data_IF_978874872260
#
_entry.id   IF_978874872260
#
_cell.length_a   1.000
_cell.length_b   1.000
_cell.length_c   1.000
_cell.angle_alpha   90.00
_cell.angle_beta   90.00
_cell.angle_gamma   90.00
#
_symmetry.space_group_name_H-M   'P 1'
#
loop_
_entity.id
_entity.type
_entity.pdbx_description
1 polymer ?
#
# COMPACT_ATOMS: atom_id res chain seq x y z
N UNK A 1 35.80 -29.27 23.34
CA UNK A 1 35.77 -27.89 22.20
C UNK A 1 34.37 -28.34 20.90
N UNK A 2 35.20 -29.42 20.25
CA UNK A 2 34.55 -29.73 19.25
C UNK A 2 33.19 -30.34 19.01
N UNK A 3 32.54 -30.81 20.26
CA UNK A 3 30.98 -30.54 20.64
C UNK A 3 29.88 -29.69 20.84
N UNK A 4 30.81 -28.57 21.04
CA UNK A 4 29.92 -27.23 21.63
C UNK A 4 29.85 -26.81 20.02
N UNK A 5 30.76 -26.78 19.21
CA UNK A 5 30.35 -26.35 17.44
C UNK A 5 29.37 -27.13 16.93
N UNK A 6 29.84 -28.31 17.14
CA UNK A 6 28.54 -29.54 16.89
C UNK A 6 27.00 -29.25 17.08
N UNK A 7 27.03 -29.25 18.47
CA UNK A 7 25.12 -28.64 19.27
C UNK A 7 25.03 -27.28 18.50
N UNK A 8 25.68 -26.35 18.41
CA UNK A 8 25.75 -25.08 17.83
C UNK A 8 25.32 -24.82 16.01
N UNK A 9 26.15 -26.36 15.47
CA UNK A 9 25.26 -26.43 14.07
C UNK A 9 24.09 -26.74 13.87
N UNK A 10 23.70 -28.27 14.95
CA UNK A 10 22.46 -28.45 14.94
C UNK A 10 21.35 -27.68 15.15
N UNK A 11 21.16 -26.73 16.17
CA UNK A 11 20.59 -25.70 16.56
C UNK A 11 20.09 -24.61 14.97
N UNK A 12 21.80 -24.51 14.37
CA UNK A 12 20.99 -24.10 13.24
C UNK A 12 20.37 -24.37 11.83
N UNK A 13 20.39 -25.60 11.68
CA UNK A 13 19.77 -27.11 10.90
C UNK A 13 18.42 -27.21 11.47
N UNK A 14 18.11 -26.22 12.55
CA UNK A 14 16.69 -27.14 12.73
C UNK A 14 15.78 -26.49 12.04
N UNK A 15 14.55 -27.24 11.61
CA UNK A 15 13.35 -26.57 10.70
C UNK A 15 12.87 -25.68 12.09
N UNK A 16 12.91 -25.30 13.16
CA UNK A 16 12.15 -24.72 14.41
C UNK A 16 13.10 -22.90 14.17
N UNK A 17 14.26 -23.12 14.19
CA UNK A 17 15.18 -22.03 14.06
C UNK A 17 14.79 -21.26 12.75
N UNK A 18 15.06 -22.44 11.27
CA UNK A 18 14.60 -21.11 10.11
C UNK A 18 13.03 -21.03 9.75
N UNK A 19 12.47 -21.61 10.57
CA UNK A 19 10.97 -20.99 10.50
C UNK A 19 10.77 -19.82 11.17
N UNK A 20 11.27 -19.70 12.61
CA UNK A 20 11.00 -18.58 13.10
C UNK A 20 11.72 -17.39 12.59
N UNK A 21 12.80 -17.46 11.62
CA UNK A 21 13.71 -16.10 11.10
C UNK A 21 12.65 -15.99 9.90
N UNK A 22 12.06 -16.43 9.42
CA UNK A 22 10.83 -16.82 8.29
C UNK A 22 9.52 -15.60 8.56
N UNK A 23 9.48 -15.95 10.18
CA UNK A 23 8.41 -15.43 10.64
C UNK A 23 8.74 -13.79 10.84
N UNK A 24 10.25 -13.61 11.59
CA UNK A 24 10.88 -11.77 11.04
C UNK A 24 10.63 -11.61 10.27
N UNK A 25 11.10 -12.06 9.06
CA UNK A 25 10.65 -11.22 7.51
C UNK A 25 9.60 -10.68 7.23
N UNK A 26 8.55 -11.64 7.89
CA UNK A 26 6.72 -11.70 7.33
C UNK A 26 6.26 -10.38 7.98
N UNK A 27 7.11 -10.59 9.48
CA UNK A 27 6.45 -9.06 10.29
C UNK A 27 7.04 -7.86 9.84
N UNK A 28 8.61 -7.59 9.12
CA UNK A 28 8.81 -6.33 8.33
C UNK A 28 8.35 -5.97 7.54
N UNK A 29 7.86 -7.08 6.18
CA UNK A 29 6.99 -7.07 5.18
C UNK A 29 5.45 -6.50 5.56
N UNK A 30 5.02 -7.09 6.34
CA UNK A 30 3.72 -6.22 7.27
C UNK A 30 4.08 -4.90 7.36
N UNK A 31 4.51 -5.06 8.26
CA UNK A 31 5.00 -3.57 8.49
C UNK A 31 5.78 -2.16 7.55
N UNK A 32 6.25 -2.70 6.49
CA UNK A 32 6.25 -1.65 4.94
C UNK A 32 4.70 -2.30 4.50
N UNK A 33 4.46 -2.90 4.12
CA UNK A 33 2.86 -2.88 3.85
C UNK A 33 1.63 -1.66 4.51
N UNK A 34 2.05 -2.38 5.64
CA UNK A 34 1.08 -0.47 6.61
C UNK A 34 1.56 0.55 6.05
N UNK A 35 3.11 0.70 6.29
CA UNK A 35 3.70 2.37 6.15
C UNK A 35 3.29 2.83 4.80
N UNK A 36 3.44 2.01 3.80
CA UNK A 36 3.05 1.74 2.60
C UNK A 36 1.72 2.68 2.16
N UNK A 37 0.92 1.37 2.75
CA UNK A 37 -0.88 2.00 2.90
C UNK A 37 -1.07 3.49 3.32
N UNK A 38 -0.18 3.71 4.81
CA UNK A 38 -0.51 4.77 5.14
C UNK A 38 -0.14 6.16 4.35
N UNK A 39 1.25 5.88 3.67
CA UNK A 39 1.57 7.01 2.65
C UNK A 39 0.22 7.37 1.55
N UNK A 40 0.16 6.30 1.14
CA UNK A 40 -1.63 6.57 -0.10
C UNK A 40 -2.41 7.05 0.65
N UNK A 41 -2.55 7.20 1.81
CA UNK A 41 -3.49 8.03 2.76
C UNK A 41 -3.23 9.05 2.57
N UNK A 42 -1.94 9.39 3.39
CA UNK A 42 -1.52 10.70 3.06
C UNK A 42 -2.02 11.69 1.85
N UNK A 43 -1.13 11.08 1.08
CA UNK A 43 -1.12 11.71 -0.14
C UNK A 43 -2.72 11.53 -0.91
N UNK A 44 -3.37 10.68 -0.61
CA UNK A 44 -4.89 10.83 -0.77
C UNK A 44 -5.68 12.30 -0.05
N UNK A 45 -5.16 12.24 0.80
CA UNK A 45 -5.80 14.14 1.71
C UNK A 45 -5.36 15.05 1.07
N UNK A 46 -3.86 15.09 0.54
CA UNK A 46 -3.51 15.93 -0.20
C UNK A 46 -3.88 16.06 -1.15
N UNK A 47 -4.37 15.41 -2.51
CA UNK A 47 -4.80 15.98 -3.46
C UNK A 47 -6.09 16.10 -3.28
N UNK A 48 -6.72 15.62 -2.20
CA UNK A 48 -8.18 16.16 -1.75
C UNK A 48 -8.01 17.58 -1.80
N UNK A 49 -7.43 18.55 -0.78
CA UNK A 49 -7.33 19.51 -0.33
C UNK A 49 -6.31 20.67 -1.77
N UNK A 50 -5.59 19.76 -2.47
CA UNK A 50 -5.05 20.70 -4.05
C UNK A 50 -5.70 20.83 -4.94
N UNK A 51 -6.86 19.62 -4.91
CA UNK A 51 -8.54 19.66 -6.09
C UNK A 51 -9.29 20.74 -5.42
N UNK A 52 -9.84 20.91 -3.75
CA UNK A 52 -10.02 22.11 -3.60
C UNK A 52 -9.64 23.24 -3.80
N UNK A 53 -8.37 23.40 -3.64
CA UNK A 53 -7.58 24.73 -3.83
C UNK A 53 -7.97 25.42 -5.35
N UNK A 54 -7.26 24.30 -6.46
CA UNK A 54 -7.75 24.23 -8.02
C UNK A 54 -9.13 24.69 -8.58
N UNK A 55 -9.95 24.07 -7.37
CA UNK A 55 -11.62 24.72 -8.23
C UNK A 55 -11.73 25.80 -7.83
N UNK A 56 -10.87 26.41 -6.44
CA UNK A 56 -11.36 28.06 -6.22
C UNK A 56 -10.29 29.11 -6.96
N UNK A 57 -9.54 28.64 -7.47
CA UNK A 57 -8.38 29.00 -8.70
C UNK A 57 -9.46 29.83 -9.54
N UNK A 58 -9.52 31.21 -9.53
CA UNK A 58 -9.63 32.35 -10.13
C UNK A 58 -9.11 32.82 -11.53
N UNK A 59 -7.60 32.83 -11.61
CA UNK A 59 -7.03 33.03 -12.82
C UNK A 59 -6.27 31.80 -13.06
N UNK A 60 -5.82 31.85 -14.58
CA UNK A 60 -5.52 30.83 -15.57
C UNK A 60 -3.72 30.45 -15.09
N UNK A 61 -3.01 31.67 -14.53
CA UNK A 61 -1.69 31.67 -14.49
C UNK A 61 -1.82 30.53 -13.01
N UNK A 62 -2.66 30.59 -11.88
CA UNK A 62 -2.69 29.80 -11.02
C UNK A 62 -3.47 28.26 -11.36
N UNK A 63 -3.78 28.12 -12.56
CA UNK A 63 -4.62 26.93 -13.25
C UNK A 63 -3.33 26.30 -13.62
N UNK A 64 -2.19 26.50 -13.92
CA UNK A 64 -0.84 26.29 -15.05
C UNK A 64 -0.46 25.55 -13.62
N UNK A 65 0.23 25.99 -12.95
CA UNK A 65 1.04 26.07 -11.41
C UNK A 65 0.15 25.00 -10.91
N UNK A 66 -0.73 24.42 -10.14
CA UNK A 66 -1.67 23.89 -9.61
C UNK A 66 -1.89 22.58 -10.30
N UNK A 67 -1.95 22.54 -11.93
CA UNK A 67 -1.58 21.02 -12.42
C UNK A 67 -0.77 20.49 -12.40
N UNK A 68 0.55 20.96 -12.29
CA UNK A 68 1.60 20.08 -12.25
C UNK A 68 1.76 19.88 -10.84
N UNK A 69 1.51 20.49 -10.07
CA UNK A 69 1.34 19.93 -8.40
C UNK A 69 0.78 18.74 -8.36
N UNK A 70 -0.58 18.78 -8.60
CA UNK A 70 -1.64 17.67 -9.01
C UNK A 70 -1.09 16.47 -9.43
N UNK A 71 -0.01 16.49 -10.68
CA UNK A 71 0.12 15.29 -11.81
C UNK A 71 1.12 14.62 -10.57
N UNK A 72 2.05 15.59 -10.06
CA UNK A 72 2.83 15.37 -9.21
C UNK A 72 2.81 14.33 -8.02
N UNK A 73 1.34 14.78 -7.53
CA UNK A 73 0.88 14.18 -6.47
C UNK A 73 -0.04 12.67 -6.63
N UNK A 74 -0.64 12.80 -7.90
CA UNK A 74 -0.99 11.90 -8.23
C UNK A 74 -0.25 10.62 -9.08
N UNK A 75 1.29 11.08 -9.71
CA UNK A 75 2.68 9.97 -9.89
C UNK A 75 2.63 9.62 -8.77
N UNK A 76 3.04 10.13 -7.33
CA UNK A 76 3.45 9.46 -5.80
C UNK A 76 2.05 8.23 -5.42
N UNK A 77 1.01 8.74 -5.48
CA UNK A 77 -0.14 8.02 -5.16
C UNK A 77 0.08 6.52 -6.36
N UNK A 78 0.06 6.65 -7.51
CA UNK A 78 0.17 5.45 -8.40
C UNK A 78 1.61 4.68 -8.51
N UNK A 79 2.68 5.61 -7.31
CA UNK A 79 3.83 5.06 -7.18
C UNK A 79 3.91 4.14 -5.98
N UNK A 80 3.18 4.68 -5.22
CA UNK A 80 3.08 3.81 -3.67
C UNK A 80 1.85 2.98 -3.77
N UNK A 81 1.14 3.17 -3.91
CA UNK A 81 -0.27 1.89 -4.70
C UNK A 81 0.62 1.03 -5.29
N UNK A 82 1.26 0.68 -6.77
CA UNK A 82 2.36 -0.52 -6.97
C UNK A 82 2.80 -1.02 -5.49
N UNK A 83 3.95 0.06 -5.28
CA UNK A 83 4.44 -0.80 -4.20
C UNK A 83 3.67 -1.66 -3.19
N UNK A 84 2.69 -1.13 -2.82
CA UNK A 84 1.68 -2.36 -2.00
C UNK A 84 1.30 -3.38 -2.46
N UNK A 85 0.84 -3.10 -3.94
CA UNK A 85 0.00 -4.17 -4.75
C UNK A 85 1.25 -5.48 -5.41
N UNK A 86 2.70 -4.98 -5.34
CA UNK A 86 3.65 -5.90 -6.02
C UNK A 86 3.50 -6.53 -3.94
N UNK A 87 4.24 -6.17 -3.63
CA UNK A 87 4.60 -6.33 -1.96
C UNK A 87 3.53 -7.65 -1.59
N UNK A 88 1.89 -7.03 -1.66
CA UNK A 88 0.76 -7.79 -0.88
C UNK A 88 0.84 -9.45 -1.91
N UNK A 89 1.14 -9.31 -3.68
CA UNK A 89 1.57 -9.98 -4.21
C UNK A 89 2.50 -10.98 -4.45
N UNK A 90 3.74 -10.76 -3.51
CA UNK A 90 5.07 -11.89 -3.26
C UNK A 90 4.60 -12.16 -1.61
N UNK A 91 3.83 -11.36 -0.89
CA UNK A 91 3.35 -12.16 0.14
C UNK A 91 2.29 -13.17 0.38
N UNK A 92 1.76 -12.97 -1.15
CA UNK A 92 0.78 -13.86 -1.31
C UNK A 92 0.95 -15.49 -1.53
N UNK A 93 2.24 -15.17 -2.81
CA UNK A 93 3.28 -16.13 -3.50
C UNK A 93 3.57 -16.95 -2.27
N UNK A 94 4.36 -16.50 -1.48
CA UNK A 94 5.13 -16.89 0.19
C UNK A 94 4.51 -17.64 0.17
N UNK A 95 3.03 -16.99 1.05
CA UNK A 95 2.52 -17.97 1.44
C UNK A 95 1.61 -19.19 0.92
N UNK A 96 1.19 -19.27 -0.13
CA UNK A 96 1.27 -20.86 -1.01
C UNK A 96 2.46 -21.27 -1.39
N UNK A 97 3.81 -20.81 -1.16
CA UNK A 97 4.62 -22.10 -1.31
C UNK A 97 5.42 -22.66 -0.43
N UNK A 98 3.76 -22.25 0.91
CA UNK A 98 4.19 -23.28 2.69
C UNK A 98 3.87 -24.48 2.05
N UNK A 99 4.64 -25.82 2.50
CA UNK A 99 5.00 -27.09 2.08
C UNK A 99 2.73 -27.31 2.79
N UNK A 100 2.63 -28.68 2.55
CA UNK A 100 1.17 -28.68 2.48
C UNK A 100 1.41 -29.32 4.49
N UNK A 101 2.04 -29.90 4.59
CA UNK A 101 2.80 -30.52 6.04
C UNK A 101 2.55 -29.07 6.78
N UNK A 102 2.89 -27.75 6.73
CA UNK A 102 3.17 -27.16 7.53
C UNK A 102 1.88 -26.15 7.31
N UNK A 103 0.91 -26.36 6.12
CA UNK A 103 -0.01 -25.23 6.12
C UNK A 103 -1.07 -25.02 6.66
N UNK A 104 -1.84 -25.89 8.15
CA UNK A 104 -2.00 -25.84 8.71
C UNK A 104 -1.61 -25.19 10.37
N UNK A 105 -0.27 -25.13 10.13
CA UNK A 105 0.84 -24.05 11.76
C UNK A 105 -0.62 -23.04 11.73
N UNK A 106 -0.11 -22.38 13.27
CA UNK A 106 -0.82 -21.24 13.69
C UNK A 106 -0.23 -19.90 12.76
N UNK A 107 1.59 -20.37 12.70
CA UNK A 107 1.66 -19.02 11.71
C UNK A 107 1.51 -18.87 10.75
N UNK A 108 0.75 -20.64 9.54
CA UNK A 108 0.45 -20.21 8.45
C UNK A 108 -0.63 -19.32 8.35
N UNK A 109 -1.72 -19.72 9.37
CA UNK A 109 -3.00 -19.05 9.72
C UNK A 109 -2.41 -17.70 10.14
N UNK A 110 -1.83 -16.90 10.98
CA UNK A 110 -1.81 -15.73 11.21
C UNK A 110 -0.98 -15.26 9.98
N UNK A 111 -0.15 -15.70 9.09
CA UNK A 111 -0.08 -15.25 7.88
C UNK A 111 -1.05 -15.24 7.21
N UNK A 112 -2.11 -15.77 6.98
CA UNK A 112 -2.76 -16.18 5.74
C UNK A 112 -4.00 -14.36 6.33
N UNK A 113 -3.73 -14.29 7.47
CA UNK A 113 -4.66 -13.31 8.38
C UNK A 113 -4.39 -12.38 7.86
N UNK A 114 -3.46 -11.64 8.24
CA UNK A 114 -2.44 -10.10 8.31
C UNK A 114 -2.27 -10.23 6.50
N UNK A 115 -2.35 -10.76 5.69
CA UNK A 115 -2.18 -10.77 4.37
C UNK A 115 -3.62 -10.28 3.72
N UNK A 116 -4.88 -10.94 4.60
CA UNK A 116 -6.09 -10.76 4.12
C UNK A 116 -6.74 -9.38 4.56
N UNK A 117 -6.17 -9.21 5.85
CA UNK A 117 -6.48 -7.64 6.50
C UNK A 117 -6.07 -6.79 5.54
N UNK A 118 -4.50 -6.57 5.21
CA UNK A 118 -3.82 -5.49 4.79
C UNK A 118 -4.59 -5.47 3.09
N UNK A 119 -4.28 -6.50 2.90
CA UNK A 119 -5.13 -6.47 1.10
C UNK A 119 -6.39 -5.76 1.57
N UNK A 120 -7.47 -6.36 2.12
CA UNK A 120 -8.79 -5.44 2.14
C UNK A 120 -8.75 -3.50 2.79
N UNK A 121 -7.92 -3.49 3.79
CA UNK A 121 -7.24 -2.44 3.73
C UNK A 121 -6.37 -1.43 2.80
N UNK A 122 -5.98 -2.04 1.54
CA UNK A 122 -5.69 -1.60 0.60
C UNK A 122 -6.53 -1.01 -0.41
N UNK A 123 -7.63 -2.18 -0.81
CA UNK A 123 -8.92 -2.14 -1.49
C UNK A 123 -9.54 -0.75 -1.09
N UNK A 124 -9.85 -0.49 0.28
CA UNK A 124 -10.83 0.60 0.94
C UNK A 124 -10.23 2.20 0.79
N UNK A 125 -8.51 1.84 0.59
CA UNK A 125 -7.63 2.97 0.55
C UNK A 125 -8.27 3.63 -1.00
N UNK A 126 -7.59 2.50 -1.61
CA UNK A 126 -8.14 2.73 -3.59
C UNK A 126 -9.29 3.24 -3.75
N UNK A 127 -10.49 2.82 -3.06
CA UNK A 127 -11.73 3.11 -3.63
C UNK A 127 -12.09 4.28 -3.29
N UNK A 128 -11.46 4.76 -1.62
CA UNK A 128 -11.47 6.11 -1.30
C UNK A 128 -11.29 6.99 -2.26
N UNK A 129 -9.52 6.97 -3.12
CA UNK A 129 -8.93 7.99 -3.98
C UNK A 129 -9.95 7.89 -5.59
N UNK A 130 -10.39 6.64 -5.90
CA UNK A 130 -11.39 6.82 -6.90
C UNK A 130 -12.42 7.67 -6.64
N UNK A 131 -13.17 7.74 -5.57
CA UNK A 131 -13.77 8.65 -5.19
C UNK A 131 -13.96 10.05 -4.97
N UNK A 132 -12.42 10.68 -4.35
CA UNK A 132 -12.29 11.75 -4.54
C UNK A 132 -11.86 12.48 -6.16
N UNK A 133 -10.78 11.23 -6.93
CA UNK A 133 -11.17 11.60 -7.80
C UNK A 133 -12.62 11.92 -8.86
N UNK A 134 -13.32 11.05 -8.70
CA UNK A 134 -14.86 11.22 -9.25
C UNK A 134 -15.64 12.63 -9.17
N UNK A 135 -15.55 12.62 -7.90
CA UNK A 135 -16.19 13.69 -7.36
C UNK A 135 -15.46 15.06 -7.93
N UNK A 136 -14.16 15.47 -8.02
CA UNK A 136 -12.96 16.62 -8.44
C UNK A 136 -13.53 16.72 -9.66
N UNK A 137 -13.66 15.42 -10.93
CA UNK A 137 -14.08 15.63 -12.36
C UNK A 137 -15.60 16.26 -12.41
N UNK A 138 -16.28 16.03 -11.58
CA UNK A 138 -17.90 16.31 -11.78
C UNK A 138 -17.94 17.70 -11.20
N UNK A 139 -17.21 18.19 -10.25
CA UNK A 139 -17.03 19.61 -9.72
C UNK A 139 -16.78 20.40 -10.82
N UNK A 140 -15.60 20.01 -11.16
CA UNK A 140 -14.71 20.38 -12.53
C UNK A 140 -15.63 20.48 -13.99
N UNK A 141 -16.62 19.78 -14.14
CA UNK A 141 -17.62 19.98 -15.36
C UNK A 141 -18.43 21.05 -14.86
N UNK A 142 -19.09 20.84 -13.74
CA UNK A 142 -20.18 22.01 -13.48
C UNK A 142 -19.86 23.53 -13.47
N UNK A 143 -18.29 23.96 -13.10
CA UNK A 143 -18.23 24.77 -12.73
C UNK A 143 -17.55 25.37 -14.33
N UNK A 144 -16.96 24.66 -15.19
CA UNK A 144 -16.88 24.54 -16.71
C UNK A 144 -18.14 25.53 -17.51
N UNK A 145 -19.54 24.52 -16.84
CA UNK A 145 -20.47 24.30 -17.70
C UNK A 145 -21.18 25.56 -17.60
N UNK A 146 -20.77 26.48 -16.28
CA UNK A 146 -21.76 27.98 -16.03
C UNK A 146 -20.85 28.56 -16.22
N UNK A 147 -19.61 28.37 -16.71
CA UNK A 147 -18.99 29.92 -17.54
C UNK A 147 -19.55 29.65 -18.79
N UNK A 148 -19.72 28.80 -19.87
CA UNK A 148 -20.35 28.87 -20.54
C UNK A 148 -21.64 29.17 -20.82
N UNK A 149 -23.03 29.35 -19.91
CA UNK A 149 -24.09 29.38 -19.58
C UNK A 149 -24.30 30.90 -19.58
N UNK A 150 -23.09 31.98 -20.08
CA UNK A 150 -23.22 33.49 -19.76
C UNK A 150 -23.24 33.75 -20.86
#
# INVERSE_FOLDING_TARGET
MYLYLAVQCLHIYSPRFFFGLRIGQFHKKVDLIRDEIATVERNIENIAEKHGQALAAISEKQGQMRNEELDQVMGEISRSANRVRKELKLMDSEIKAIPEDQAGTADTRMMKQQHSTLSRKFVEVMTEYNDVQTKYKQKYRDRVKRQFKI
#
